data_IF_215749287398
#
_entry.id   IF_215749287398
#
_cell.length_a   1.000
_cell.length_b   1.000
_cell.length_c   1.000
_cell.angle_alpha   90.00
_cell.angle_beta   90.00
_cell.angle_gamma   90.00
#
_symmetry.space_group_name_H-M   'P 1'
#
loop_
_entity.id
_entity.type
_entity.pdbx_description
1 polymer ?
#
# COMPACT_ATOMS: atom_id res chain seq x y z
N UNK A 1 -47.37 -49.81 20.87
CA UNK A 1 -48.49 -49.17 21.10
C UNK A 1 -48.07 -47.52 20.11
N UNK A 2 -47.85 -47.39 19.05
CA UNK A 2 -49.32 -46.35 18.25
C UNK A 2 -49.74 -45.41 19.23
N UNK A 3 -50.03 -43.60 19.17
CA UNK A 3 -49.79 -43.15 18.11
C UNK A 3 -49.45 -41.47 18.15
N UNK A 4 -49.07 -40.51 17.34
CA UNK A 4 -49.14 -40.27 15.74
C UNK A 4 -49.19 -38.88 15.72
N UNK A 5 -48.93 -38.30 14.54
CA UNK A 5 -48.99 -37.39 14.00
C UNK A 5 -48.34 -36.19 14.08
N UNK A 6 -47.82 -35.64 13.24
CA UNK A 6 -47.57 -34.17 12.37
C UNK A 6 -47.47 -33.00 13.05
N UNK A 7 -46.62 -32.14 12.57
CA UNK A 7 -46.72 -31.30 11.48
C UNK A 7 -45.45 -30.55 10.99
N UNK A 8 -44.81 -30.25 9.86
CA UNK A 8 -44.28 -29.79 9.55
C UNK A 8 -44.25 -28.13 9.30
N UNK A 9 -43.36 -26.90 9.77
CA UNK A 9 -43.22 -25.54 9.26
C UNK A 9 -41.76 -25.40 8.97
N UNK A 10 -41.55 -25.20 8.31
CA UNK A 10 -40.05 -24.60 7.39
C UNK A 10 -40.39 -23.30 7.26
N UNK A 11 -39.36 -22.31 7.58
CA UNK A 11 -38.97 -21.09 6.77
C UNK A 11 -37.57 -20.57 6.84
N UNK A 12 -37.45 -21.01 5.86
CA UNK A 12 -36.07 -20.73 4.84
C UNK A 12 -36.27 -19.01 5.08
N UNK A 13 -34.73 -18.77 5.12
CA UNK A 13 -34.47 -17.48 5.47
C UNK A 13 -34.20 -17.19 4.18
N UNK A 14 -34.83 -16.40 3.30
CA UNK A 14 -34.74 -15.84 1.70
C UNK A 14 -33.09 -14.61 1.61
N UNK A 15 -32.12 -15.53 1.05
CA UNK A 15 -31.11 -13.98 1.46
C UNK A 15 -31.37 -13.51 -0.04
N UNK A 16 -31.81 -11.77 0.36
CA UNK A 16 -31.65 -11.32 -0.61
C UNK A 16 -30.87 -11.18 -1.48
N UNK A 17 -30.13 -10.78 -2.74
CA UNK A 17 -29.58 -10.61 -3.89
C UNK A 17 -28.68 -9.00 -3.13
N UNK A 18 -27.23 -9.10 -2.90
CA UNK A 18 -26.49 -7.83 -2.37
C UNK A 18 -26.14 -7.66 -4.45
N UNK A 19 -26.47 -6.40 -4.79
CA UNK A 19 -26.22 -5.94 -5.91
C UNK A 19 -24.65 -5.49 -5.62
N UNK A 20 -23.62 -6.28 -6.21
CA UNK A 20 -22.51 -5.67 -6.58
C UNK A 20 -22.11 -4.40 -7.38
N UNK A 21 -22.38 -3.00 -6.93
CA UNK A 21 -21.71 -2.21 -7.37
C UNK A 21 -20.44 -2.20 -7.47
N UNK A 22 -19.73 -2.82 -8.95
CA UNK A 22 -18.86 -2.44 -9.34
C UNK A 22 -18.59 -1.36 -9.52
N UNK A 23 -17.29 -0.66 -9.01
CA UNK A 23 -16.79 0.37 -9.10
C UNK A 23 -16.17 0.41 -10.49
N UNK A 24 -16.42 1.49 -11.33
CA UNK A 24 -15.58 1.89 -12.63
C UNK A 24 -14.25 1.69 -12.19
N UNK A 25 -13.38 1.85 -13.65
CA UNK A 25 -12.28 1.85 -13.33
C UNK A 25 -11.61 2.89 -13.30
N UNK A 26 -10.82 3.08 -12.80
CA UNK A 26 -10.24 5.06 -12.88
C UNK A 26 -9.63 5.36 -14.27
N UNK A 27 -10.26 6.60 -14.64
CA UNK A 27 -10.18 7.40 -15.97
C UNK A 27 -8.78 7.48 -15.81
N UNK A 28 -8.12 6.93 -17.21
CA UNK A 28 -6.91 7.48 -17.67
C UNK A 28 -6.94 8.79 -17.79
N UNK A 29 -6.37 9.56 -17.47
CA UNK A 29 -6.03 11.16 -18.00
C UNK A 29 -6.26 12.30 -17.28
N UNK A 30 -7.18 11.95 -16.00
CA UNK A 30 -6.82 12.51 -14.83
C UNK A 30 -5.36 13.00 -14.06
N UNK A 31 -5.10 14.41 -14.69
CA UNK A 31 -3.84 15.06 -13.81
C UNK A 31 -3.79 14.65 -12.13
N UNK A 32 -3.09 14.13 -11.57
CA UNK A 32 -2.49 13.62 -10.38
C UNK A 32 -2.75 15.07 -9.78
N UNK A 33 -3.14 15.36 -8.84
CA UNK A 33 -3.10 16.46 -7.90
C UNK A 33 -1.06 16.35 -6.99
N UNK A 34 -0.30 17.50 -7.41
CA UNK A 34 0.98 17.48 -6.91
C UNK A 34 0.50 16.44 -5.52
N UNK A 35 1.73 16.03 -5.04
CA UNK A 35 2.04 15.35 -3.82
C UNK A 35 2.17 16.29 -2.77
N UNK A 36 1.70 16.52 -1.58
CA UNK A 36 1.82 17.63 -0.66
C UNK A 36 3.21 16.93 -0.31
N UNK A 37 3.96 17.84 0.55
CA UNK A 37 5.34 17.39 0.63
C UNK A 37 5.61 17.98 2.16
N UNK A 38 5.46 17.53 3.27
CA UNK A 38 5.68 17.51 4.64
C UNK A 38 7.29 18.26 5.23
N UNK A 39 7.21 18.46 6.58
CA UNK A 39 8.21 18.92 6.74
C UNK A 39 9.63 18.14 6.49
N UNK A 40 10.59 18.98 6.15
CA UNK A 40 12.28 18.23 5.59
C UNK A 40 12.00 18.07 3.76
N UNK A 41 10.64 18.16 3.61
CA UNK A 41 10.14 18.15 2.00
C UNK A 41 9.60 16.30 1.89
N UNK A 42 9.52 16.09 2.73
CA UNK A 42 9.40 14.19 2.91
C UNK A 42 7.49 14.14 2.32
N UNK A 43 7.57 13.21 0.89
CA UNK A 43 6.56 13.02 0.46
C UNK A 43 5.21 12.73 1.28
N UNK A 44 4.11 13.15 1.36
CA UNK A 44 3.21 12.61 2.32
C UNK A 44 2.05 11.32 1.13
N UNK A 45 2.98 10.45 1.43
CA UNK A 45 2.10 9.24 1.10
C UNK A 45 1.23 8.21 1.89
N UNK A 46 -0.40 8.02 1.58
CA UNK A 46 -0.92 6.74 2.95
C UNK A 46 -0.64 5.88 2.80
N UNK A 47 -0.48 5.38 3.84
CA UNK A 47 -0.55 4.19 4.19
C UNK A 47 -0.61 2.99 3.04
N UNK A 48 -0.29 2.12 2.58
CA UNK A 48 -0.20 1.26 1.59
C UNK A 48 0.65 0.11 1.34
N UNK A 49 0.55 -1.03 0.96
CA UNK A 49 1.68 -1.62 0.94
C UNK A 49 1.90 -2.26 -0.64
N UNK A 50 3.24 -2.75 -1.47
CA UNK A 50 3.55 -3.03 -2.96
C UNK A 50 4.43 -1.93 -3.49
N UNK A 51 4.79 -1.75 -4.20
CA UNK A 51 5.50 -1.12 -4.74
C UNK A 51 5.01 -0.15 -5.31
N UNK A 52 3.90 0.20 -5.82
CA UNK A 52 3.11 1.21 -6.41
C UNK A 52 3.32 2.64 -5.39
N UNK A 53 2.62 2.13 -3.89
CA UNK A 53 2.84 3.71 -2.93
C UNK A 53 4.50 3.96 -2.72
N UNK A 54 5.43 3.46 -2.65
CA UNK A 54 6.80 3.23 -2.49
C UNK A 54 7.60 4.17 -4.36
N UNK A 55 6.91 3.91 -5.02
CA UNK A 55 6.83 4.39 -6.64
C UNK A 55 6.58 5.45 -6.62
N UNK A 56 5.20 6.03 -6.15
CA UNK A 56 4.41 7.31 -6.06
C UNK A 56 5.32 7.88 -5.01
N UNK A 57 5.87 7.40 -3.80
CA UNK A 57 7.09 8.06 -2.66
C UNK A 57 7.99 9.04 -3.44
N UNK A 58 8.68 7.66 -4.46
CA UNK A 58 10.11 8.48 -5.16
C UNK A 58 9.62 9.17 -6.09
N UNK A 59 8.66 9.33 -7.56
CA UNK A 59 8.39 10.20 -7.89
C UNK A 59 8.17 11.58 -7.44
N UNK A 60 7.96 11.58 -6.46
CA UNK A 60 7.31 13.17 -5.32
C UNK A 60 8.18 13.76 -4.89
N UNK A 61 9.85 12.49 -4.49
CA UNK A 61 10.97 13.56 -4.09
C UNK A 61 11.69 14.65 -4.36
N UNK A 62 11.75 15.57 -3.74
CA UNK A 62 11.79 17.01 -4.18
C UNK A 62 13.35 17.05 -4.95
N UNK A 63 13.84 17.39 -5.84
CA UNK A 63 15.04 18.06 -6.52
C UNK A 63 16.04 16.52 -6.59
N UNK A 64 16.86 16.77 -6.22
CA UNK A 64 17.99 15.84 -6.39
C UNK A 64 18.04 14.46 -5.66
N UNK A 65 17.03 14.59 -4.86
CA UNK A 65 16.21 13.62 -3.46
C UNK A 65 15.60 12.77 -4.57
N UNK A 66 14.62 12.97 -5.59
CA UNK A 66 13.88 11.69 -6.45
C UNK A 66 14.66 11.37 -7.31
N UNK A 67 16.33 11.28 -8.14
CA UNK A 67 17.48 10.49 -8.20
C UNK A 67 17.99 9.90 -7.73
N UNK A 68 17.93 10.46 -6.50
CA UNK A 68 18.90 9.54 -5.21
C UNK A 68 18.01 8.41 -4.92
N UNK A 69 16.58 8.27 -4.74
CA UNK A 69 15.64 7.81 -4.24
C UNK A 69 15.23 6.18 -5.39
N UNK A 70 15.52 7.13 -6.67
CA UNK A 70 15.47 6.26 -7.70
C UNK A 70 16.56 4.93 -7.98
N UNK A 71 18.26 5.74 -7.27
CA UNK A 71 19.21 4.69 -7.20
C UNK A 71 19.14 3.64 -5.87
N UNK A 72 18.71 4.01 -4.82
CA UNK A 72 18.06 3.23 -3.60
C UNK A 72 17.30 2.11 -4.03
N UNK A 73 16.01 2.34 -4.00
CA UNK A 73 15.05 1.37 -4.47
C UNK A 73 16.01 0.33 -5.81
N UNK A 74 16.43 0.88 -7.06
CA UNK A 74 17.30 0.06 -7.79
C UNK A 74 18.07 -1.01 -7.31
N UNK A 75 18.93 -0.36 -6.11
CA UNK A 75 20.14 -0.68 -5.44
C UNK A 75 19.22 -2.03 -4.67
N UNK A 76 18.47 -1.71 -3.95
CA UNK A 76 17.45 -2.53 -3.05
C UNK A 76 16.94 -3.66 -3.87
N UNK A 77 16.19 -3.63 -4.57
CA UNK A 77 15.56 -4.39 -5.57
C UNK A 77 16.53 -5.53 -6.12
N UNK A 78 17.96 -4.89 -6.74
CA UNK A 78 18.74 -6.14 -7.40
C UNK A 78 19.51 -6.66 -6.15
N UNK A 79 19.73 -6.47 -5.36
CA UNK A 79 20.28 -6.93 -3.94
C UNK A 79 19.71 -7.89 -3.14
N UNK A 80 18.17 -7.17 -3.01
CA UNK A 80 17.51 -8.74 -2.33
C UNK A 80 15.74 -8.54 -3.44
N UNK A 81 16.62 -10.01 -4.50
CA UNK A 81 14.77 -10.32 -5.38
C UNK A 81 13.77 -10.59 -4.55
N UNK A 82 12.46 -10.08 -4.95
CA UNK A 82 11.62 -10.28 -4.30
C UNK A 82 11.34 -9.56 -2.92
N UNK A 83 11.93 -8.54 -2.94
CA UNK A 83 11.40 -8.03 -1.70
C UNK A 83 10.65 -7.18 -1.40
N UNK A 84 9.95 -7.18 0.11
CA UNK A 84 8.16 -6.67 0.05
C UNK A 84 8.54 -4.84 0.25
N UNK A 85 7.59 -4.51 -0.45
CA UNK A 85 7.68 -3.13 -0.30
C UNK A 85 6.30 -2.58 0.69
N UNK A 86 6.77 -1.51 1.17
CA UNK A 86 4.91 -0.91 2.01
C UNK A 86 5.70 1.06 1.93
N UNK A 87 4.42 1.92 2.28
CA UNK A 87 4.48 3.06 2.82
C UNK A 87 3.73 2.59 4.38
N UNK A 88 4.51 3.64 5.22
CA UNK A 88 4.01 3.56 6.69
C UNK A 88 4.20 4.72 7.40
N UNK A 89 3.59 6.16 7.68
CA UNK A 89 4.46 6.65 8.70
C UNK A 89 4.85 7.55 7.37
N UNK A 90 4.24 7.76 6.49
CA UNK A 90 4.70 8.24 5.21
C UNK A 90 6.37 8.11 4.98
N UNK A 91 6.82 7.08 5.23
CA UNK A 91 8.29 6.56 5.02
C UNK A 91 8.22 5.28 4.34
N UNK A 92 8.30 4.75 3.32
CA UNK A 92 9.27 3.88 2.70
C UNK A 92 10.20 3.33 3.73
N UNK A 93 9.44 1.99 3.07
CA UNK A 93 10.08 0.76 4.28
C UNK A 93 9.94 -0.63 3.02
N UNK A 94 10.95 -1.56 3.05
CA UNK A 94 11.60 -2.65 2.47
C UNK A 94 11.77 -3.55 3.40
N UNK A 95 11.55 -4.87 3.41
CA UNK A 95 11.24 -6.30 3.96
C UNK A 95 11.38 -7.71 3.24
N UNK A 96 11.48 -8.66 3.92
CA UNK A 96 11.09 -10.15 3.82
C UNK A 96 10.06 -10.73 4.19
N UNK A 97 9.29 -11.26 3.44
CA UNK A 97 7.86 -12.00 4.18
C UNK A 97 8.31 -12.91 5.21
N UNK A 98 7.98 -12.92 6.48
CA UNK A 98 8.11 -13.65 7.52
C UNK A 98 9.03 -13.23 8.47
N UNK A 99 9.77 -12.46 7.85
CA UNK A 99 11.34 -11.72 8.56
C UNK A 99 11.06 -10.03 8.75
N UNK A 100 10.19 -9.32 8.12
CA UNK A 100 10.09 -7.57 8.86
C UNK A 100 10.62 -6.82 7.80
N UNK A 101 10.61 -5.83 8.30
CA UNK A 101 11.24 -4.59 7.37
C UNK A 101 12.75 -4.42 7.97
N UNK A 102 13.75 -4.55 6.97
CA UNK A 102 15.22 -3.94 7.30
C UNK A 102 15.46 -3.45 6.56
N UNK A 103 14.92 -2.22 5.88
CA UNK A 103 15.00 -1.07 5.68
C UNK A 103 13.91 -0.15 5.86
N UNK A 104 14.29 1.44 6.34
CA UNK A 104 13.59 2.62 5.16
C UNK A 104 14.08 3.92 5.27
N UNK A 105 13.50 4.87 4.96
CA UNK A 105 14.20 6.07 4.28
C UNK A 105 12.92 7.62 4.18
N UNK A 106 13.77 8.24 4.68
CA UNK A 106 12.92 9.78 4.96
C UNK A 106 13.42 10.65 4.61
N UNK A 107 12.66 11.78 3.67
CA UNK A 107 13.32 12.92 2.96
C UNK A 107 13.38 13.83 4.34
N UNK A 108 15.35 14.76 4.54
CA UNK A 108 14.90 15.96 5.66
C UNK A 108 15.97 16.67 4.32
N UNK A 109 15.18 18.12 5.02
CA UNK A 109 16.18 19.52 4.02
C UNK A 109 17.17 19.17 3.46
N UNK A 110 18.29 18.65 4.38
CA UNK A 110 19.48 18.65 3.78
C UNK A 110 19.67 16.84 3.23
N UNK A 111 19.35 16.05 3.89
CA UNK A 111 19.91 14.65 3.49
C UNK A 111 18.80 14.00 3.58
N UNK A 112 18.84 12.15 3.07
CA UNK A 112 18.06 11.55 3.11
C UNK A 112 18.31 10.30 4.34
N UNK A 113 17.50 10.42 5.37
CA UNK A 113 17.45 9.51 6.50
C UNK A 113 17.83 8.30 6.06
N UNK A 114 18.25 6.92 5.91
CA UNK A 114 18.33 6.04 5.93
C UNK A 114 18.90 5.40 6.91
N UNK A 115 17.41 4.38 7.49
CA UNK A 115 17.36 3.46 8.38
C UNK A 115 17.80 1.98 7.85
N UNK A 116 18.35 1.13 8.88
CA UNK A 116 18.21 -0.43 8.93
C UNK A 116 17.75 -0.87 10.94
N UNK A 117 17.71 -2.31 10.14
CA UNK A 117 16.99 -2.77 11.91
C UNK A 117 17.31 -3.74 12.02
#
# INVERSE_FOLDING_TARGET
MTKGKSKAKGRAWASKPSKSATKPPPRAGAKAKPVKLLSGGNPQISKADGDAPVQAYIAAMPGWKGELGKRLDALIVRTVPGVNKAVRWNTPFYGIEGQGWFLGFHCITKYIKVAFF
#
